data_IF_656255590375
#
_entry.id   IF_656255590375
#
_cell.length_a   1.000
_cell.length_b   1.000
_cell.length_c   1.000
_cell.angle_alpha   90.00
_cell.angle_beta   90.00
_cell.angle_gamma   90.00
#
_symmetry.space_group_name_H-M   'P 1'
#
loop_
_entity.id
_entity.type
_entity.pdbx_description
1 polymer ?
#
# COMPACT_ATOMS: atom_id res chain seq x y z
N UNK A 1 -45.77 39.83 -13.64
CA UNK A 1 -45.09 38.82 -13.22
C UNK A 1 -45.04 38.78 -11.09
N UNK A 2 -45.17 37.35 -11.14
CA UNK A 2 -45.22 36.79 -9.70
C UNK A 2 -44.53 37.76 -8.57
N UNK A 3 -45.35 38.79 -7.68
CA UNK A 3 -46.22 38.00 -6.56
C UNK A 3 -45.48 37.67 -5.09
N UNK A 4 -45.09 38.51 -4.25
CA UNK A 4 -45.11 39.05 -3.01
C UNK A 4 -45.05 37.83 -2.40
N UNK A 5 -43.66 37.92 -1.28
CA UNK A 5 -43.52 38.01 0.29
C UNK A 5 -44.16 37.11 1.23
N UNK A 6 -43.96 37.04 1.98
CA UNK A 6 -44.67 37.07 3.87
C UNK A 6 -43.96 35.11 3.87
N UNK A 7 -43.49 35.03 5.85
CA UNK A 7 -43.37 34.76 6.86
C UNK A 7 -42.37 33.28 7.24
N UNK A 8 -41.92 33.95 8.31
CA UNK A 8 -41.96 33.68 9.66
C UNK A 8 -42.09 32.55 10.35
N UNK A 9 -41.00 32.32 11.12
CA UNK A 9 -40.58 31.29 12.08
C UNK A 9 -41.26 30.37 12.30
N UNK A 10 -40.79 28.99 12.40
CA UNK A 10 -41.03 27.97 13.13
C UNK A 10 -40.15 26.83 12.81
N UNK A 11 -39.22 25.57 13.51
CA UNK A 11 -39.52 25.31 15.01
C UNK A 11 -38.10 24.51 14.73
N UNK A 12 -37.42 24.17 15.72
CA UNK A 12 -37.10 23.77 16.84
C UNK A 12 -38.21 22.50 17.06
N UNK A 13 -38.07 21.20 16.66
CA UNK A 13 -38.68 20.05 16.35
C UNK A 13 -37.45 18.97 17.00
N UNK A 14 -37.38 19.15 18.17
CA UNK A 14 -36.92 17.99 18.84
C UNK A 14 -38.31 17.11 19.27
N UNK A 15 -38.36 15.99 18.24
CA UNK A 15 -39.48 14.60 18.30
C UNK A 15 -39.00 13.93 17.44
N UNK A 16 -38.88 12.32 17.45
CA UNK A 16 -38.28 11.47 18.31
C UNK A 16 -38.22 10.30 18.01
N UNK A 17 -37.79 9.42 18.11
CA UNK A 17 -37.52 7.94 18.47
C UNK A 17 -37.90 7.27 16.49
N UNK A 18 -36.82 6.87 16.07
CA UNK A 18 -36.70 5.98 15.31
C UNK A 18 -35.01 5.38 15.00
N UNK A 19 -35.27 4.17 15.95
CA UNK A 19 -33.86 3.22 15.62
C UNK A 19 -34.05 2.70 14.44
N UNK A 20 -33.15 2.65 13.37
CA UNK A 20 -32.06 1.41 12.68
C UNK A 20 -31.03 1.59 13.49
N UNK A 21 -30.94 0.34 14.14
CA UNK A 21 -29.62 0.08 14.48
C UNK A 21 -29.39 -0.65 13.19
N UNK A 22 -28.44 0.15 12.09
CA UNK A 22 -27.55 -0.12 10.85
C UNK A 22 -26.57 -0.52 11.69
N UNK A 23 -25.92 -1.54 11.34
CA UNK A 23 -24.32 -2.37 11.49
C UNK A 23 -23.54 -1.16 11.36
N UNK A 24 -22.96 -0.38 12.04
CA UNK A 24 -21.71 0.28 11.97
C UNK A 24 -20.46 -0.78 11.89
N UNK A 25 -20.73 -1.97 11.99
CA UNK A 25 -19.07 -2.98 12.16
C UNK A 25 -19.03 -3.70 10.44
N UNK A 26 -19.76 -3.46 9.76
CA UNK A 26 -19.69 -3.98 8.23
C UNK A 26 -18.72 -3.49 7.73
N UNK A 27 -18.47 -2.06 7.26
CA UNK A 27 -17.10 -1.31 6.78
C UNK A 27 -15.85 -1.44 7.44
N UNK A 28 -16.06 -1.59 8.60
CA UNK A 28 -14.90 -1.76 9.10
C UNK A 28 -13.55 -2.97 8.95
N UNK A 29 -14.86 -4.39 8.96
CA UNK A 29 -14.25 -5.28 9.00
C UNK A 29 -13.65 -5.68 7.04
N UNK A 30 -14.65 -5.22 6.64
CA UNK A 30 -13.83 -5.60 5.13
C UNK A 30 -12.50 -5.08 4.66
N UNK A 31 -12.21 -4.11 4.97
CA UNK A 31 -11.25 -2.73 5.01
C UNK A 31 -10.09 -3.30 5.68
N UNK A 32 -10.21 -3.72 6.99
CA UNK A 32 -8.88 -4.91 7.65
C UNK A 32 -8.86 -6.05 7.37
N UNK A 33 -9.39 -6.82 6.52
CA UNK A 33 -9.22 -8.27 6.29
C UNK A 33 -8.78 -7.93 4.90
N UNK A 34 -9.17 -6.69 4.04
CA UNK A 34 -8.27 -6.49 2.91
C UNK A 34 -7.26 -5.87 3.09
N UNK A 35 -6.73 -5.31 4.01
CA UNK A 35 -5.11 -4.53 4.21
C UNK A 35 -4.38 -6.03 5.10
N UNK A 36 -4.80 -6.50 6.02
CA UNK A 36 -4.34 -7.89 6.62
C UNK A 36 -3.73 -8.92 4.79
N UNK A 37 -4.94 -9.26 4.29
CA UNK A 37 -4.14 -9.95 2.90
C UNK A 37 -3.82 -9.22 1.96
N UNK A 38 -3.54 -7.93 1.91
CA UNK A 38 -2.36 -7.35 1.19
C UNK A 38 -1.05 -7.56 1.75
N UNK A 39 -0.88 -7.17 3.20
CA UNK A 39 0.40 -7.29 4.02
C UNK A 39 0.78 -8.72 3.92
N UNK A 40 0.25 -9.33 3.61
CA UNK A 40 0.33 -11.14 3.80
C UNK A 40 1.06 -11.60 2.38
N UNK A 41 0.25 -10.56 1.22
CA UNK A 41 0.92 -11.16 0.13
C UNK A 41 2.23 -10.14 -0.18
N UNK A 42 2.06 -9.00 -0.03
CA UNK A 42 3.78 -8.28 0.59
C UNK A 42 4.50 -9.06 0.66
N UNK A 43 4.46 -9.42 1.97
CA UNK A 43 5.61 -10.49 3.14
C UNK A 43 5.78 -11.88 2.09
N UNK A 44 5.01 -12.38 1.26
CA UNK A 44 5.62 -13.58 0.82
C UNK A 44 5.66 -12.94 -0.74
N UNK A 45 5.58 -12.18 -1.09
CA UNK A 45 6.60 -11.67 -2.34
C UNK A 45 8.20 -11.10 -2.01
N UNK A 46 8.46 -10.55 -1.14
CA UNK A 46 9.75 -10.14 -0.42
C UNK A 46 9.91 -11.30 0.33
N UNK A 47 9.89 -11.93 0.91
CA UNK A 47 10.46 -13.66 0.94
C UNK A 47 10.97 -14.08 -0.08
N UNK A 48 9.76 -14.55 -1.31
CA UNK A 48 10.29 -14.93 -2.34
C UNK A 48 11.67 -14.34 -2.99
N UNK A 49 11.72 -12.98 -3.16
CA UNK A 49 12.48 -12.11 -3.94
C UNK A 49 13.53 -12.44 -3.16
N UNK A 50 13.66 -12.39 -1.91
CA UNK A 50 14.93 -12.39 -1.11
C UNK A 50 15.45 -13.61 -0.86
N UNK A 51 14.67 -14.76 -1.30
CA UNK A 51 15.02 -16.10 -1.06
C UNK A 51 15.70 -16.08 -2.80
N UNK A 52 15.33 -15.84 -3.32
CA UNK A 52 15.87 -16.19 -4.95
C UNK A 52 17.59 -15.00 -5.13
N UNK A 53 17.62 -14.04 -4.53
CA UNK A 53 19.06 -13.39 -4.69
C UNK A 53 19.32 -14.22 -3.18
N UNK A 54 19.10 -14.95 -2.16
CA UNK A 54 20.17 -15.66 -1.94
C UNK A 54 20.87 -16.94 -2.60
N UNK A 55 19.77 -17.57 -3.56
CA UNK A 55 19.79 -18.57 -4.73
C UNK A 55 21.49 -18.24 -5.32
N UNK A 56 20.89 -16.90 -5.83
CA UNK A 56 22.19 -16.24 -7.34
C UNK A 56 23.38 -15.96 -7.00
N UNK A 57 22.94 -15.41 -5.72
CA UNK A 57 24.32 -14.24 -5.37
C UNK A 57 24.56 -14.83 -3.29
N UNK A 58 25.59 -15.90 -3.52
CA UNK A 58 26.01 -16.33 -1.69
C UNK A 58 26.43 -14.80 -0.71
N UNK A 59 27.01 -13.99 -1.77
CA UNK A 59 27.34 -12.82 -1.03
C UNK A 59 26.51 -11.92 -0.37
N UNK A 60 25.35 -11.92 -1.13
CA UNK A 60 24.50 -11.09 -0.49
C UNK A 60 23.64 -11.79 0.33
N UNK A 61 23.97 -13.14 1.10
CA UNK A 61 23.10 -13.69 2.04
C UNK A 61 24.48 -13.04 3.02
N UNK A 62 25.28 -13.27 3.04
CA UNK A 62 26.71 -12.33 4.26
C UNK A 62 26.24 -10.82 4.23
N UNK A 63 25.86 -10.27 3.55
CA UNK A 63 25.36 -8.39 3.54
C UNK A 63 24.45 -8.67 4.20
N UNK A 64 23.36 -9.48 4.11
CA UNK A 64 21.83 -9.35 4.97
C UNK A 64 22.21 -10.22 5.68
N UNK A 65 23.55 -11.18 6.50
CA UNK A 65 23.52 -11.82 8.01
C UNK A 65 23.84 -10.32 8.73
N UNK A 66 25.00 -9.42 7.96
CA UNK A 66 25.73 -8.14 8.45
C UNK A 66 24.82 -7.05 8.21
N UNK A 67 23.68 -6.90 7.98
CA UNK A 67 22.86 -5.90 7.94
C UNK A 67 21.87 -5.10 9.34
N UNK A 68 21.92 -3.94 9.66
CA UNK A 68 20.70 -3.80 10.77
C UNK A 68 19.06 -4.22 10.54
N UNK A 69 18.83 -3.77 8.49
CA UNK A 69 17.61 -4.01 8.47
C UNK A 69 17.52 -4.73 7.29
N UNK A 70 16.47 -4.93 6.46
CA UNK A 70 16.50 -4.81 4.89
C UNK A 70 15.11 -4.71 4.42
N UNK A 71 14.93 -4.41 3.04
CA UNK A 71 13.44 -3.82 2.45
C UNK A 71 13.16 -4.82 1.12
N UNK A 72 12.00 -5.17 0.63
CA UNK A 72 12.32 -5.67 -0.64
C UNK A 72 10.75 -5.22 -1.44
N UNK A 73 11.15 -4.82 -2.64
CA UNK A 73 10.15 -4.22 -3.17
C UNK A 73 9.56 -5.15 -4.75
N UNK A 74 8.73 -5.61 -4.96
CA UNK A 74 8.33 -6.31 -6.15
C UNK A 74 7.78 -4.49 -7.20
N UNK A 75 8.02 -4.44 -8.27
CA UNK A 75 7.87 -3.65 -8.97
C UNK A 75 7.43 -3.82 -10.23
N UNK A 76 6.78 -2.67 -11.02
CA UNK A 76 6.39 -2.90 -12.14
C UNK A 76 6.83 -1.81 -12.86
N UNK A 77 7.51 -1.42 -14.18
CA UNK A 77 7.97 -0.31 -14.94
C UNK A 77 7.86 -0.80 -16.34
N UNK A 78 6.60 0.30 -16.54
CA UNK A 78 6.51 0.87 -18.21
C UNK A 78 7.27 1.89 -18.70
N UNK A 79 7.57 1.77 -19.60
CA UNK A 79 8.04 2.53 -20.79
C UNK A 79 7.74 3.02 -22.22
N UNK A 80 7.31 4.30 -22.72
CA UNK A 80 6.87 4.58 -23.79
C UNK A 80 7.19 6.11 -23.89
N UNK A 81 8.85 6.13 -24.33
CA UNK A 81 9.13 7.66 -24.58
C UNK A 81 9.59 8.25 -22.84
N UNK A 82 8.47 8.30 -22.07
CA UNK A 82 8.59 8.19 -20.72
C UNK A 82 8.40 7.29 -20.30
N UNK A 83 8.92 6.84 -18.58
CA UNK A 83 9.12 5.55 -17.63
C UNK A 83 8.19 5.77 -16.29
N UNK A 84 7.90 5.42 -15.99
CA UNK A 84 7.22 5.17 -14.90
C UNK A 84 6.68 4.07 -14.29
N UNK A 85 6.72 3.93 -13.26
CA UNK A 85 6.57 2.60 -12.79
C UNK A 85 6.33 2.14 -11.25
N UNK A 86 5.80 1.50 -10.61
CA UNK A 86 5.54 1.27 -8.83
C UNK A 86 5.47 0.02 -8.30
N UNK A 87 5.26 -0.25 -7.50
CA UNK A 87 5.15 -1.22 -6.74
C UNK A 87 4.68 -1.40 -5.17
N UNK A 88 4.66 -2.48 -4.83
CA UNK A 88 4.46 -2.80 -3.28
C UNK A 88 5.82 -3.58 -2.50
N UNK A 89 6.00 -3.18 -1.33
CA UNK A 89 7.16 -4.13 -0.75
C UNK A 89 6.77 -3.63 1.27
N UNK A 90 8.18 -4.48 1.69
CA UNK A 90 7.86 -4.28 3.26
C UNK A 90 9.61 -4.02 3.54
N UNK A 91 9.57 -3.33 4.45
CA UNK A 91 10.85 -2.94 5.43
C UNK A 91 10.83 -3.75 6.74
N UNK A 92 11.93 -4.21 6.87
CA UNK A 92 11.73 -5.30 8.08
C UNK A 92 13.38 -4.71 8.93
N UNK A 93 12.97 -4.77 10.17
CA UNK A 93 14.21 -4.36 11.22
C UNK A 93 14.48 -6.05 11.71
N UNK A 94 15.68 -6.05 11.81
CA UNK A 94 15.86 -7.64 12.02
C UNK A 94 16.15 -7.66 13.51
N UNK A 95 16.57 -6.60 14.25
CA UNK A 95 16.36 -6.67 15.63
C UNK A 95 14.76 -6.68 16.30
N UNK A 96 14.12 -5.51 16.28
CA UNK A 96 13.27 -5.53 16.57
C UNK A 96 12.12 -6.97 15.58
N UNK A 97 12.25 -7.44 14.56
CA UNK A 97 11.17 -7.77 13.73
C UNK A 97 9.66 -7.00 13.11
N UNK A 98 9.84 -5.27 13.79
CA UNK A 98 9.22 -4.36 13.03
C UNK A 98 9.02 -4.27 11.74
N UNK A 99 7.73 -4.34 11.13
CA UNK A 99 7.51 -4.71 9.39
C UNK A 99 6.85 -2.96 8.85
N UNK A 100 7.13 -2.65 8.04
CA UNK A 100 6.57 -1.31 7.50
C UNK A 100 6.24 -1.63 5.91
N UNK A 101 4.95 -1.58 5.68
CA UNK A 101 4.45 -1.97 4.19
C UNK A 101 4.03 -0.27 3.50
N UNK A 102 4.53 -0.34 2.45
CA UNK A 102 4.80 0.80 1.65
C UNK A 102 4.69 0.42 0.42
N UNK A 103 4.00 1.78 -0.63
CA UNK A 103 3.45 1.86 -2.12
C UNK A 103 5.23 2.42 -2.27
N UNK A 104 5.91 1.75 -3.57
CA UNK A 104 7.42 2.34 -4.34
C UNK A 104 6.29 2.75 -5.70
N UNK A 105 7.12 4.42 -5.95
CA UNK A 105 6.75 5.21 -6.94
C UNK A 105 7.81 5.07 -7.97
N UNK A 106 8.15 4.84 -9.07
CA UNK A 106 8.97 5.32 -9.88
C UNK A 106 8.89 6.54 -11.00
N UNK A 107 9.36 7.56 -11.25
CA UNK A 107 9.60 7.95 -12.50
C UNK A 107 10.82 8.61 -13.21
N UNK A 108 10.74 8.26 -14.56
CA UNK A 108 11.69 8.85 -15.52
C UNK A 108 11.85 9.10 -16.39
N UNK A 109 12.56 10.10 -17.05
CA UNK A 109 12.47 10.04 -18.73
C UNK A 109 13.73 9.44 -19.38
N UNK A 110 13.29 8.23 -20.00
CA UNK A 110 14.24 7.49 -21.35
C UNK A 110 13.47 7.04 -22.95
N UNK A 111 14.56 6.85 -23.65
CA UNK A 111 13.97 5.82 -24.67
C UNK A 111 13.85 4.38 -24.54
N UNK A 112 13.03 4.03 -23.55
CA UNK A 112 12.51 3.07 -23.31
C UNK A 112 11.19 2.59 -23.75
N UNK A 113 11.14 1.21 -24.77
CA UNK A 113 9.54 0.55 -25.21
C UNK A 113 9.83 -0.96 -24.35
N UNK A 114 8.68 -0.70 -23.42
CA UNK A 114 8.34 -2.23 -22.91
C UNK A 114 7.92 -2.17 -21.32
N UNK A 115 7.95 -3.34 -20.61
CA UNK A 115 6.76 -3.38 -19.21
C UNK A 115 8.72 -4.83 -18.79
N UNK A 116 8.93 -3.94 -17.93
CA UNK A 116 9.50 -4.87 -17.11
C UNK A 116 9.63 -5.15 -15.80
N UNK A 117 8.96 -5.93 -15.03
CA UNK A 117 8.74 -6.58 -13.84
C UNK A 117 10.34 -7.29 -13.45
N UNK A 118 10.73 -6.34 -11.49
CA UNK A 118 12.02 -6.18 -10.82
C UNK A 118 11.47 -6.21 -9.93
N UNK A 119 12.31 -7.03 -8.96
CA UNK A 119 12.81 -6.56 -7.37
C UNK A 119 13.84 -5.69 -6.84
N UNK A 120 13.59 -4.89 -6.65
CA UNK A 120 14.47 -4.21 -5.19
C UNK A 120 14.57 -4.69 -3.75
N UNK A 121 16.02 -5.23 -3.63
CA UNK A 121 15.91 -5.57 -2.13
C UNK A 121 17.61 -4.43 -1.69
N UNK A 122 16.83 -3.47 -0.49
CA UNK A 122 17.77 -2.82 0.21
C UNK A 122 18.39 -4.14 1.54
N UNK A 123 19.60 -3.76 1.82
CA UNK A 123 20.26 -4.03 2.90
C UNK A 123 21.04 -3.03 3.35
N UNK A 124 20.87 -2.38 4.76
CA UNK A 124 21.00 -1.42 5.59
C UNK A 124 21.03 -1.70 6.73
#
# INVERSE_FOLDING_TARGET
MRKSAIYVATLLTIAALALPAAPVFAEEDWKSMKQESKAMKIKEEAKASLNELFADNPKAKELYEGSYGWAAFANLKIALGFSGGGGNGVAVVKETGAKTFMKMGTAGVGLGLGINKYDVIFLF
#
